data_IF_992844680276
#
_entry.id   IF_992844680276
#
_cell.length_a   1.000
_cell.length_b   1.000
_cell.length_c   1.000
_cell.angle_alpha   90.00
_cell.angle_beta   90.00
_cell.angle_gamma   90.00
#
_symmetry.space_group_name_H-M   'P 1'
#
loop_
_entity.id
_entity.type
_entity.pdbx_description
1 polymer ?
#
# COMPACT_ATOMS: atom_id res chain seq x y z
N UNK A 1 13.52 -6.04 -24.22
CA UNK A 1 12.51 -4.58 -23.95
C UNK A 1 12.86 -3.40 -23.00
N UNK A 2 13.35 -2.19 -22.83
CA UNK A 2 13.91 -1.12 -22.20
C UNK A 2 15.78 -1.38 -21.85
N UNK A 3 15.63 -2.90 -20.84
CA UNK A 3 16.79 -3.27 -20.16
C UNK A 3 17.41 -2.55 -18.93
N UNK A 4 16.27 -1.78 -18.22
CA UNK A 4 16.61 -0.65 -17.15
C UNK A 4 17.15 -1.77 -15.97
N UNK A 5 18.33 -1.45 -15.50
CA UNK A 5 18.50 -1.64 -13.75
C UNK A 5 17.52 -1.91 -12.91
N UNK A 6 17.47 -3.05 -12.12
CA UNK A 6 16.33 -3.05 -11.40
C UNK A 6 16.53 -1.78 -9.96
N UNK A 7 17.71 -1.23 -9.96
CA UNK A 7 17.57 0.45 -9.19
C UNK A 7 17.11 1.56 -9.72
N UNK A 8 16.87 1.52 -11.46
CA UNK A 8 16.46 2.57 -11.69
C UNK A 8 14.81 2.22 -12.09
N UNK A 9 14.39 0.94 -11.84
CA UNK A 9 12.60 0.66 -11.31
C UNK A 9 12.03 1.25 -9.86
N UNK A 10 11.10 2.05 -10.00
CA UNK A 10 10.62 2.66 -9.15
C UNK A 10 9.20 2.07 -9.06
N UNK A 11 8.46 1.23 -8.07
CA UNK A 11 7.10 0.74 -7.42
C UNK A 11 6.56 1.89 -6.81
N UNK A 12 5.41 2.30 -7.49
CA UNK A 12 4.45 3.26 -6.81
C UNK A 12 3.32 2.62 -6.61
N UNK A 13 2.82 2.81 -5.16
CA UNK A 13 1.60 3.05 -4.45
C UNK A 13 0.58 4.36 -4.37
N UNK A 14 -0.46 4.21 -4.77
CA UNK A 14 -1.32 4.77 -4.80
C UNK A 14 -2.69 4.62 -5.12
N UNK A 15 -3.74 5.92 -4.71
CA UNK A 15 -5.04 5.54 -4.86
C UNK A 15 -6.06 6.66 -5.05
N UNK A 16 -6.77 6.78 -5.91
CA UNK A 16 -7.93 7.80 -5.61
C UNK A 16 -7.93 9.05 -4.69
N UNK A 17 -8.16 8.47 -3.68
CA UNK A 17 -8.31 8.72 -2.04
C UNK A 17 -7.31 9.50 -1.52
N UNK A 18 -5.86 9.14 -2.05
CA UNK A 18 -4.62 9.78 -1.64
C UNK A 18 -3.88 10.86 -2.88
N UNK A 19 -3.34 12.23 -1.76
CA UNK A 19 -2.75 12.88 -2.36
C UNK A 19 -1.55 12.58 -2.52
N UNK A 20 -1.23 11.41 -1.52
CA UNK A 20 0.75 11.47 -1.45
C UNK A 20 1.10 9.93 -1.64
N UNK A 21 1.82 9.89 -2.34
CA UNK A 21 2.39 8.13 -3.25
C UNK A 21 3.43 7.53 -2.36
N UNK A 22 3.96 6.37 -1.80
CA UNK A 22 4.33 5.62 -1.40
C UNK A 22 5.48 5.11 -2.45
N UNK A 23 6.59 4.94 -2.62
CA UNK A 23 8.06 4.93 -3.63
C UNK A 23 8.63 3.62 -3.02
N UNK A 24 8.71 2.45 -3.78
CA UNK A 24 9.93 1.68 -3.46
C UNK A 24 10.81 1.68 -4.85
N UNK A 25 12.48 1.00 -4.46
CA UNK A 25 13.24 0.67 -5.39
C UNK A 25 13.26 -0.65 -5.43
N UNK A 26 13.43 -1.05 -7.13
CA UNK A 26 13.04 -2.11 -7.47
C UNK A 26 11.02 -2.67 -7.51
N UNK A 27 11.07 -3.66 -8.00
CA UNK A 27 9.77 -4.30 -7.65
C UNK A 27 9.03 -5.00 -6.73
N UNK A 28 10.01 -5.18 -5.80
CA UNK A 28 9.91 -5.99 -4.33
C UNK A 28 10.40 -5.22 -3.18
N UNK A 29 10.73 -4.06 -3.43
CA UNK A 29 11.67 -3.02 -2.82
C UNK A 29 10.16 -2.19 -1.35
N UNK A 30 10.84 -2.35 -0.29
CA UNK A 30 10.03 -1.81 0.88
C UNK A 30 9.54 -0.10 0.36
N UNK A 31 8.19 0.13 0.58
CA UNK A 31 7.55 1.47 0.21
C UNK A 31 8.01 2.23 1.26
N UNK A 32 7.71 3.88 0.86
CA UNK A 32 8.30 4.89 2.01
C UNK A 32 7.13 5.72 1.44
N UNK A 33 6.15 6.67 2.36
CA UNK A 33 5.61 7.82 2.44
C UNK A 33 6.25 9.03 2.66
N UNK A 34 6.23 10.02 1.72
CA UNK A 34 6.62 11.37 2.57
C UNK A 34 6.82 11.67 3.92
N UNK A 35 7.60 12.61 4.47
CA UNK A 35 7.24 13.13 5.23
C UNK A 35 6.13 13.25 6.30
N UNK A 36 4.85 14.22 5.55
CA UNK A 36 3.47 14.41 6.01
C UNK A 36 2.57 13.46 5.98
N UNK A 37 2.75 12.44 4.98
CA UNK A 37 2.01 10.90 5.04
C UNK A 37 2.52 9.51 5.98
N UNK A 38 1.70 9.26 6.46
CA UNK A 38 2.34 8.25 7.63
C UNK A 38 1.53 7.17 7.09
N UNK A 39 1.94 5.94 7.56
CA UNK A 39 1.23 4.88 7.32
C UNK A 39 0.85 3.56 8.86
N UNK A 40 0.71 3.13 9.20
CA UNK A 40 -0.10 2.02 10.16
C UNK A 40 0.12 0.87 9.45
N UNK A 41 0.26 0.02 9.93
CA UNK A 41 -0.47 -1.61 9.71
C UNK A 41 -1.42 -2.48 10.84
N UNK A 42 -2.51 -2.02 10.79
CA UNK A 42 -3.15 -2.42 11.87
C UNK A 42 -3.68 -4.30 11.40
N UNK A 43 -4.07 -4.89 12.95
CA UNK A 43 -4.56 -5.84 12.81
C UNK A 43 -5.83 -5.79 12.45
N UNK A 44 -6.82 -7.07 11.18
CA UNK A 44 -7.64 -6.63 10.65
C UNK A 44 -9.18 -6.74 11.91
N UNK A 45 -8.92 -7.41 12.81
CA UNK A 45 -10.06 -8.06 14.13
C UNK A 45 -9.69 -7.16 15.06
N UNK A 46 -8.76 -6.37 15.77
CA UNK A 46 -7.91 -5.52 16.95
C UNK A 46 -8.22 -4.16 16.67
N UNK A 47 -7.75 -3.54 15.51
CA UNK A 47 -7.49 -2.48 15.07
C UNK A 47 -6.06 -1.69 15.51
N UNK A 48 -5.53 -2.65 16.85
CA UNK A 48 -4.13 -2.62 16.96
C UNK A 48 -2.93 -2.41 16.41
N UNK A 49 -2.16 -1.66 16.00
CA UNK A 49 -0.82 -1.73 14.95
C UNK A 49 0.11 -3.55 15.25
N UNK A 50 0.13 -3.68 14.13
CA UNK A 50 0.67 -5.05 14.91
C UNK A 50 2.48 -4.89 14.83
N UNK A 51 3.01 -5.90 15.55
CA UNK A 51 4.54 -6.07 15.73
C UNK A 51 5.41 -5.91 14.10
N UNK A 52 6.35 -5.42 13.98
CA UNK A 52 7.84 -5.37 12.57
C UNK A 52 7.09 -6.78 12.74
N UNK A 53 7.33 -7.20 11.39
CA UNK A 53 7.32 -8.11 10.42
C UNK A 53 5.93 -9.24 10.12
N UNK A 54 5.03 -8.47 11.20
CA UNK A 54 3.80 -9.01 10.84
C UNK A 54 2.62 -7.91 10.29
N UNK A 55 1.88 -9.12 9.03
CA UNK A 55 0.74 -8.43 8.71
C UNK A 55 -0.42 -7.87 8.56
N UNK A 56 -0.66 -7.19 8.23
CA UNK A 56 -2.13 -6.44 8.43
C UNK A 56 -2.40 -5.45 7.58
N UNK A 57 -3.71 -4.53 7.95
CA UNK A 57 -4.34 -3.80 6.78
C UNK A 57 -3.42 -2.57 7.05
N UNK A 58 -3.39 -2.03 5.64
CA UNK A 58 -2.15 -0.15 5.28
C UNK A 58 -3.46 0.60 5.46
N UNK A 59 -3.31 1.24 6.47
CA UNK A 59 -4.08 2.31 6.91
C UNK A 59 -3.03 3.39 6.83
N UNK A 60 -3.54 4.92 6.37
CA UNK A 60 -2.86 5.96 5.45
C UNK A 60 -3.70 7.18 6.44
N UNK A 61 -2.23 8.14 6.28
CA UNK A 61 -2.96 9.32 7.36
C UNK A 61 -2.19 10.21 6.40
N UNK A 62 -2.70 11.04 5.80
CA UNK A 62 -2.13 12.11 4.64
C UNK A 62 -2.86 13.70 4.60
N UNK A 63 -1.44 14.17 5.83
CA UNK A 63 -1.61 15.73 5.90
C UNK A 63 -1.87 16.42 4.62
N UNK A 64 -1.71 16.00 3.11
CA UNK A 64 -1.85 16.75 1.95
C UNK A 64 -3.33 16.44 1.51
N UNK A 65 -4.24 15.45 2.26
CA UNK A 65 -5.87 15.18 1.69
C UNK A 65 -6.27 16.61 2.44
N UNK A 66 -6.12 17.83 1.99
CA UNK A 66 -6.59 18.64 2.04
C UNK A 66 -8.20 19.13 1.28
N UNK A 67 -9.53 19.37 2.65
CA UNK A 67 -10.74 18.84 2.19
C UNK A 67 -10.74 17.60 1.77
N UNK A 68 -10.68 16.15 2.14
CA UNK A 68 -10.81 15.06 1.87
C UNK A 68 -10.25 14.43 3.56
N UNK A 69 -10.97 13.29 3.93
CA UNK A 69 -10.31 12.13 4.86
C UNK A 69 -8.53 12.23 4.91
N UNK A 70 -8.71 12.60 5.99
CA UNK A 70 -6.74 12.20 6.31
C UNK A 70 -6.51 10.66 6.61
N UNK A 71 -7.54 9.85 7.30
CA UNK A 71 -7.24 8.94 7.31
C UNK A 71 -7.53 7.92 6.36
N UNK A 72 -7.48 7.03 5.89
CA UNK A 72 -7.80 5.95 4.80
C UNK A 72 -7.56 4.54 5.31
N UNK A 73 -8.82 3.88 5.80
CA UNK A 73 -8.56 2.21 5.64
C UNK A 73 -8.54 1.59 4.38
N UNK A 74 -7.50 0.70 3.36
CA UNK A 74 -7.37 0.81 2.30
C UNK A 74 -7.93 -0.66 1.91
N UNK A 75 -7.76 -1.80 2.94
CA UNK A 75 -8.23 -2.77 2.90
C UNK A 75 -7.06 -3.73 1.60
N UNK A 76 -5.73 -3.20 1.79
CA UNK A 76 -4.68 -3.94 1.31
C UNK A 76 -4.09 -4.54 2.42
N UNK A 77 -3.65 -5.54 2.38
CA UNK A 77 -2.42 -6.26 3.17
C UNK A 77 -0.84 -5.84 2.98
N UNK A 78 -0.81 -5.02 4.05
CA UNK A 78 1.10 -5.06 4.09
C UNK A 78 1.90 -5.51 5.54
N UNK A 79 3.21 -5.83 5.38
CA UNK A 79 4.15 -5.96 6.17
C UNK A 79 4.48 -5.02 6.83
N UNK A 80 4.84 -4.76 8.10
CA UNK A 80 5.45 -3.33 8.90
C UNK A 80 6.44 -3.44 9.17
N UNK A 81 7.85 -2.93 8.86
CA UNK A 81 8.57 -3.37 8.45
C UNK A 81 9.82 -2.17 9.84
N UNK A 82 10.57 -2.86 10.18
CA UNK A 82 10.89 -2.08 11.76
C UNK A 82 11.52 -0.58 11.26
N UNK A 83 12.13 0.00 9.70
CA UNK A 83 12.73 1.33 9.43
C UNK A 83 11.50 1.90 8.96
N UNK A 84 10.09 2.39 9.64
CA UNK A 84 9.29 2.98 8.85
C UNK A 84 8.91 3.06 7.42
N UNK A 85 9.04 1.92 6.63
CA UNK A 85 8.61 1.19 5.77
C UNK A 85 7.79 0.27 5.68
N UNK A 86 6.97 -0.09 4.82
CA UNK A 86 6.03 -1.54 4.57
C UNK A 86 6.67 -2.00 3.26
N UNK A 87 5.96 -3.50 3.52
CA UNK A 87 5.76 -4.29 1.69
C UNK A 87 4.72 -4.49 1.56
N UNK A 88 4.65 -4.48 0.19
CA UNK A 88 2.48 -4.36 -0.09
C UNK A 88 2.67 -5.80 -0.69
N UNK A 89 2.11 -6.79 0.28
CA UNK A 89 1.07 -8.20 -0.33
C UNK A 89 0.32 -8.05 -1.14
N UNK A 90 -0.82 -7.29 -1.37
CA UNK A 90 -2.18 -7.50 -2.17
C UNK A 90 -2.98 -7.01 -1.31
N UNK A 91 -4.23 -6.44 -1.96
CA UNK A 91 -5.57 -6.08 -1.49
C UNK A 91 -5.90 -7.81 -1.55
N UNK A 92 -6.71 -7.54 -0.25
CA UNK A 92 -8.09 -8.36 0.41
C UNK A 92 -8.54 -9.25 -0.98
N UNK A 93 -8.60 -10.06 -0.56
CA UNK A 93 -9.97 -11.36 -1.52
C UNK A 93 -11.05 -10.71 -0.99
N UNK A 94 -11.19 -10.56 -0.08
CA UNK A 94 -12.95 -10.54 0.34
C UNK A 94 -13.39 -8.68 0.50
N UNK A 95 -12.11 -7.82 -0.26
CA UNK A 95 -12.92 -6.85 -0.48
C UNK A 95 -13.84 -6.28 -1.51
N UNK A 96 -14.74 -5.26 -1.81
CA UNK A 96 -15.22 -4.79 -2.69
C UNK A 96 -14.24 -4.29 -3.88
N UNK A 97 -14.67 -5.34 -4.76
CA UNK A 97 -13.73 -4.70 -6.47
C UNK A 97 -14.18 -3.09 -6.61
N UNK A 98 -13.22 -2.62 -6.62
CA UNK A 98 -12.94 -1.16 -6.80
C UNK A 98 -12.13 -0.91 -8.43
N UNK A 99 -12.81 -0.15 -8.78
CA UNK A 99 -12.01 -0.07 -10.45
C UNK A 99 -11.95 -1.11 -11.15
N UNK A 100 -11.00 -1.26 -12.60
CA UNK A 100 -10.75 -2.22 -13.77
C UNK A 100 -9.82 -3.30 -12.53
N UNK A 101 -9.68 -3.17 -11.34
CA UNK A 101 -8.23 -4.12 -10.99
C UNK A 101 -8.69 -5.56 -10.87
N UNK A 102 -9.61 -5.54 -10.40
CA UNK A 102 -10.30 -7.21 -10.57
C UNK A 102 -10.70 -8.04 -12.06
N UNK A 103 -10.84 -7.01 -12.95
CA UNK A 103 -11.54 -7.60 -14.08
C UNK A 103 -10.38 -8.55 -14.52
N UNK A 104 -8.55 -7.97 -14.39
CA UNK A 104 -7.69 -8.77 -15.35
C UNK A 104 -7.28 -10.27 -13.96
N UNK A 105 -7.63 -10.40 -12.97
CA UNK A 105 -7.15 -11.27 -12.09
C UNK A 105 -8.48 -12.22 -12.39
N UNK A 106 -9.36 -12.13 -12.53
CA UNK A 106 -11.04 -13.20 -13.35
C UNK A 106 -10.35 -13.24 -15.21
N UNK A 107 -9.64 -12.68 -15.41
CA UNK A 107 -9.41 -13.21 -17.00
C UNK A 107 -8.06 -14.24 -17.14
N UNK A 108 -7.82 -14.12 -15.69
CA UNK A 108 -5.92 -14.59 -15.22
C UNK A 108 -5.89 -16.05 -14.80
N UNK A 109 -7.56 -16.35 -13.87
CA UNK A 109 -7.94 -17.25 -13.29
C UNK A 109 -8.71 -18.74 -14.29
N UNK A 110 -8.86 -18.24 -15.86
CA UNK A 110 -9.59 -18.55 -16.72
C UNK A 110 -8.39 -19.19 -17.39
#
# INVERSE_FOLDING_TARGET
FFKLPLNHLHNEYGMTELSSQAYATGPDGPHRFPRWCRHLILDPETEREVAPDETGYLVIHDLANLHSVCGIRTQDFAVRNEDHSFTLIGRDPGALPRGCSRTIDQALSL
#
